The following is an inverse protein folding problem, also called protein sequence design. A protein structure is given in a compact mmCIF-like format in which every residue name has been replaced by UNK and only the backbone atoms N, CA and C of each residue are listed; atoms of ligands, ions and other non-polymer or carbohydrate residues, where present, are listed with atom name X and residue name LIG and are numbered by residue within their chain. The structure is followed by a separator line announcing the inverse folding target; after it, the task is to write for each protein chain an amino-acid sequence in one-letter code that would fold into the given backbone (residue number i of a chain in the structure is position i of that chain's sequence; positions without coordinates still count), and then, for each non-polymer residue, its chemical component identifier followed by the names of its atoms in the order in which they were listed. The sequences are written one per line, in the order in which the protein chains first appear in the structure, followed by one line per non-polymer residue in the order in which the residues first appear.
data_IF_927200070150
#
_entry.id   IF_927200070150
#
_cell.length_a   1.000
_cell.length_b   1.000
_cell.length_c   1.000
_cell.angle_alpha   90.00
_cell.angle_beta   90.00
_cell.angle_gamma   90.00
#
_symmetry.space_group_name_H-M   'P 1'
#
loop_
_entity.id
_entity.type
_entity.pdbx_description
1 polymer ?
#
# COMPACT_ATOMS: atom_id res chain seq x y z
N UNK A 1 11.30 -48.76 16.21
CA UNK A 1 10.69 -48.12 14.83
C UNK A 1 10.30 -46.49 15.36
N UNK A 2 10.54 -45.00 14.98
CA UNK A 2 10.33 -44.05 14.71
C UNK A 2 9.09 -44.08 13.56
N UNK A 3 8.14 -43.25 14.51
CA UNK A 3 8.34 -41.73 13.59
C UNK A 3 7.12 -41.04 14.24
N UNK A 4 7.48 -40.27 15.49
CA UNK A 4 5.85 -39.23 15.41
C UNK A 4 6.45 -38.35 14.75
N UNK A 5 5.36 -37.96 13.90
CA UNK A 5 5.67 -36.93 13.10
C UNK A 5 4.60 -35.93 14.06
N UNK A 6 5.58 -34.92 14.32
CA UNK A 6 5.12 -33.76 14.73
C UNK A 6 4.30 -32.48 13.76
N UNK A 7 3.08 -32.90 13.72
CA UNK A 7 2.12 -31.93 13.13
C UNK A 7 2.05 -30.51 13.85
N UNK A 8 3.21 -29.76 13.05
CA UNK A 8 3.20 -27.86 13.03
C UNK A 8 1.80 -27.77 12.74
N UNK A 9 1.22 -27.18 13.54
CA UNK A 9 -0.61 -25.98 13.43
C UNK A 9 -0.17 -25.40 13.06
N UNK A 10 -0.05 -25.21 11.82
CA UNK A 10 -0.87 -24.29 10.48
C UNK A 10 -1.82 -23.95 10.86
N UNK A 11 -1.23 -22.46 11.80
CA UNK A 11 -2.39 -21.60 12.25
C UNK A 11 -3.17 -21.05 10.78
N UNK A 12 -4.22 -21.31 10.43
CA UNK A 12 -4.90 -20.89 9.35
C UNK A 12 -4.67 -19.13 9.56
N UNK A 13 -4.35 -18.84 8.00
CA UNK A 13 -4.47 -17.36 7.68
C UNK A 13 -6.19 -17.38 8.16
N UNK A 14 -6.02 -15.88 8.82
CA UNK A 14 -7.19 -15.67 9.26
C UNK A 14 -8.36 -15.15 7.64
N UNK A 15 -9.05 -15.65 7.58
CA UNK A 15 -10.17 -15.35 6.16
C UNK A 15 -9.96 -14.03 6.29
N UNK A 16 -9.76 -13.66 5.10
CA UNK A 16 -9.38 -12.29 4.18
C UNK A 16 -11.04 -11.22 4.81
N UNK A 17 -12.29 -12.19 4.93
CA UNK A 17 -13.27 -11.22 5.40
C UNK A 17 -13.33 -10.83 6.80
N UNK A 18 -13.12 -11.79 7.44
CA UNK A 18 -12.60 -11.41 9.32
C UNK A 18 -11.81 -10.21 9.39
N UNK A 19 -10.43 -10.40 8.32
CA UNK A 19 -9.86 -9.48 8.28
C UNK A 19 -10.42 -8.00 7.80
N UNK A 20 -11.31 -7.66 6.72
CA UNK A 20 -11.73 -6.55 6.32
C UNK A 20 -12.62 -6.15 7.26
N UNK A 21 -13.36 -6.60 8.21
CA UNK A 21 -14.16 -6.24 9.24
C UNK A 21 -13.60 -5.60 10.49
N UNK A 22 -12.83 -6.67 11.05
CA UNK A 22 -12.18 -6.63 11.87
C UNK A 22 -10.72 -5.40 12.67
N UNK A 23 -10.17 -4.74 11.52
CA UNK A 23 -9.41 -3.78 11.63
C UNK A 23 -9.71 -2.00 11.68
N UNK A 24 -9.10 -1.36 12.35
CA UNK A 24 -9.10 0.17 12.18
C UNK A 24 -9.38 0.78 10.98
N UNK A 25 -9.53 1.42 10.15
CA UNK A 25 -8.60 2.46 8.68
C UNK A 25 -7.99 3.21 9.21
N UNK A 26 -6.55 3.23 8.40
CA UNK A 26 -5.78 4.71 8.57
C UNK A 26 -5.66 5.37 6.91
N UNK A 27 -5.70 6.44 6.93
CA UNK A 27 -5.42 7.23 5.52
C UNK A 27 -4.15 7.43 5.40
N UNK A 28 -3.27 7.12 4.16
CA UNK A 28 -2.34 7.65 3.82
C UNK A 28 -2.67 8.89 3.06
N UNK A 29 -1.92 10.35 3.45
CA UNK A 29 -2.54 11.50 2.47
C UNK A 29 -0.93 11.88 2.04
N UNK A 30 -0.87 13.14 1.10
CA UNK A 30 0.57 13.60 0.47
C UNK A 30 0.90 13.88 1.78
N UNK A 31 0.86 14.82 3.01
CA UNK A 31 1.71 14.78 4.43
C UNK A 31 2.73 13.81 4.77
N UNK A 32 2.00 12.65 4.28
CA UNK A 32 3.25 11.50 4.43
C UNK A 32 3.83 10.81 3.82
N UNK A 33 3.65 11.22 2.38
CA UNK A 33 4.94 10.79 1.03
C UNK A 33 6.13 11.33 1.72
N UNK A 34 7.42 10.58 1.42
CA UNK A 34 8.63 10.70 1.18
C UNK A 34 9.09 11.72 0.18
N UNK A 35 9.11 13.26 0.62
CA UNK A 35 9.37 14.40 0.17
C UNK A 35 10.66 14.21 -0.76
N UNK A 36 11.17 14.37 -2.07
CA UNK A 36 12.41 15.17 -2.36
C UNK A 36 12.47 13.43 -2.69
N UNK A 37 11.88 12.13 -2.69
CA UNK A 37 12.10 11.06 -3.32
C UNK A 37 12.43 11.22 -4.88
N UNK A 38 13.83 10.92 -5.41
CA UNK A 38 14.14 10.48 -6.73
C UNK A 38 13.39 9.78 -7.47
N UNK A 39 12.70 9.51 -8.27
CA UNK A 39 12.54 8.52 -9.96
C UNK A 39 13.59 7.92 -9.70
N UNK A 40 13.79 6.59 -10.65
CA UNK A 40 14.90 6.20 -11.01
C UNK A 40 13.89 5.51 -12.10
N UNK A 41 14.24 5.15 -13.42
CA UNK A 41 13.32 4.34 -14.65
C UNK A 41 13.60 3.25 -14.27
N UNK A 42 12.30 2.54 -14.29
CA UNK A 42 12.92 0.96 -13.85
C UNK A 42 13.02 -0.12 -12.53
N UNK A 43 13.35 1.25 -11.53
CA UNK A 43 13.66 0.99 -10.14
C UNK A 43 12.76 1.13 -9.26
N UNK A 44 12.27 0.29 -8.17
CA UNK A 44 10.98 0.79 -7.31
C UNK A 44 11.68 1.95 -6.45
N UNK A 45 11.04 2.85 -6.32
CA UNK A 45 11.47 4.36 -5.47
C UNK A 45 10.12 3.98 -3.97
N UNK A 46 10.64 3.83 -2.88
CA UNK A 46 9.82 4.07 -1.47
C UNK A 46 8.89 5.56 -1.81
N UNK A 47 8.42 6.02 -1.74
CA UNK A 47 7.52 7.08 -1.75
C UNK A 47 6.11 7.19 -0.14
N UNK A 48 6.19 6.31 0.55
CA UNK A 48 5.46 6.31 2.00
C UNK A 48 6.17 4.67 2.41
N UNK A 49 6.54 5.13 3.49
CA UNK A 49 7.04 3.99 4.56
C UNK A 49 6.53 4.26 5.95
N UNK A 50 6.04 2.78 6.79
CA UNK A 50 5.77 3.11 8.23
C UNK A 50 5.66 1.89 8.46
N UNK A 51 6.50 2.08 9.70
CA UNK A 51 7.18 0.72 10.76
C UNK A 51 5.99 0.25 11.45
N UNK A 52 5.39 -0.90 11.36
CA UNK A 52 4.36 -1.96 12.25
C UNK A 52 4.87 -1.90 13.65
N UNK A 53 4.25 -1.26 15.09
CA UNK A 53 4.68 -1.63 15.95
C UNK A 53 4.16 -2.63 17.01
N UNK A 54 5.18 -2.81 17.94
CA UNK A 54 4.76 -4.35 18.31
C UNK A 54 3.85 -4.86 18.92
N UNK A 55 2.77 -4.05 19.17
CA UNK A 55 1.73 -4.50 19.59
C UNK A 55 0.52 -4.54 18.34
N UNK A 56 1.32 -3.53 17.16
CA UNK A 56 0.12 -3.81 16.13
C UNK A 56 0.49 -4.73 14.94
N UNK A 57 -0.22 -5.14 14.13
CA UNK A 57 -0.35 -5.41 12.71
C UNK A 57 -0.99 -4.68 11.96
N UNK A 58 -0.39 -4.53 10.38
CA UNK A 58 -0.96 -3.85 9.12
C UNK A 58 -1.20 -4.47 7.57
N UNK A 59 -2.47 -4.11 7.21
CA UNK A 59 -2.63 -4.59 6.30
C UNK A 59 -3.04 -3.65 5.31
N UNK A 60 -1.84 -3.54 3.74
CA UNK A 60 -2.33 -2.78 2.93
C UNK A 60 -4.20 -2.66 2.20
N UNK A 61 -5.10 -1.71 1.86
CA UNK A 61 -6.52 -1.38 1.77
C UNK A 61 -7.14 -1.47 3.26
N UNK A 62 -8.11 -1.21 3.03
CA UNK A 62 -9.42 -1.71 4.09
C UNK A 62 -10.66 -2.21 3.71
N UNK A 63 -11.99 -2.87 4.10
CA UNK A 63 -12.47 -3.34 3.68
C UNK A 63 -12.82 -4.55 2.54
N UNK A 64 -13.91 -4.69 1.56
CA UNK A 64 -13.73 -5.49 0.85
C UNK A 64 -13.73 -5.48 -0.62
N UNK A 65 -14.23 -5.89 -1.07
CA UNK A 65 -13.85 -6.07 -2.75
C UNK A 65 -15.64 -6.02 -3.11
N UNK A 66 -16.62 -6.28 -2.35
CA UNK A 66 -17.99 -6.14 -2.85
C UNK A 66 -18.10 -4.60 -1.99
N UNK A 67 -18.52 -4.11 -2.91
CA UNK A 67 -19.11 -2.46 -2.51
C UNK A 67 -20.34 -2.68 -1.61
N UNK A 68 -21.26 -3.72 -2.16
CA UNK A 68 -22.54 -3.92 -1.07
C UNK A 68 -22.59 -4.48 0.74
N UNK A 69 -21.40 -5.20 0.61
CA UNK A 69 -20.64 -6.05 2.13
C UNK A 69 -20.08 -6.05 2.47
N UNK A 70 -19.99 -4.24 2.96
CA UNK A 70 -18.73 -4.30 3.85
C UNK A 70 -18.34 -2.63 3.68
N UNK A 71 -17.35 -2.14 4.46
CA UNK A 71 -16.27 -0.50 4.22
C UNK A 71 -15.70 -0.70 3.15
N UNK A 72 -16.48 0.53 2.83
CA UNK A 72 -15.52 0.87 1.18
C UNK A 72 -14.34 2.06 1.29
N UNK A 73 -13.02 1.21 0.59
CA UNK A 73 -11.96 2.07 1.08
C UNK A 73 -12.02 3.25 -0.87
N UNK A 74 -12.03 3.65 -1.32
CA UNK A 74 -12.26 4.63 -2.35
C UNK A 74 -10.43 5.28 -2.47
N UNK A 75 -10.04 4.85 -3.86
CA UNK A 75 -8.75 5.62 -3.40
C UNK A 75 -8.22 6.21 -5.02
N UNK A 76 -7.52 7.34 -4.71
CA UNK A 76 -6.62 7.67 -5.78
C UNK A 76 -5.33 8.23 -5.12
N UNK A 77 -4.52 8.40 -6.32
CA UNK A 77 -2.79 9.12 -6.24
C UNK A 77 -2.24 10.12 -7.50
N UNK A 78 -2.46 11.12 -7.09
CA UNK A 78 -1.64 12.06 -8.05
C UNK A 78 -0.13 12.30 -7.88
N UNK A 79 0.68 11.78 -8.02
CA UNK A 79 1.89 12.40 -7.52
C UNK A 79 2.94 13.04 -8.37
N UNK A 80 3.07 14.02 -7.95
CA UNK A 80 4.08 15.21 -8.86
C UNK A 80 5.45 15.63 -8.38
N UNK A 81 6.43 15.66 -8.99
CA UNK A 81 7.13 16.66 -8.79
C UNK A 81 6.90 18.22 -8.64
N UNK A 82 8.57 18.83 -8.86
CA UNK A 82 8.22 20.57 -7.97
C UNK A 82 7.96 21.11 -9.22
N UNK A 83 7.74 20.57 -10.43
CA UNK A 83 7.14 21.09 -11.65
C UNK A 83 5.99 21.29 -11.99
N UNK A 84 4.77 20.73 -10.98
CA UNK A 84 4.10 20.28 -11.14
C UNK A 84 3.23 19.27 -12.66
N UNK A 85 4.93 18.68 -12.64
CA UNK A 85 3.94 17.23 -13.67
C UNK A 85 4.12 16.11 -13.11
N UNK A 86 2.99 15.26 -13.44
CA UNK A 86 2.59 14.32 -12.71
C UNK A 86 4.17 13.38 -13.25
N UNK A 87 4.18 12.54 -12.23
CA UNK A 87 4.74 11.54 -12.44
C UNK A 87 4.50 10.01 -12.47
N UNK A 88 4.85 9.31 -14.46
CA UNK A 88 4.51 8.19 -14.68
C UNK A 88 4.94 6.97 -14.01
N UNK A 89 4.27 6.39 -14.13
CA UNK A 89 4.65 4.61 -14.04
C UNK A 89 3.48 3.56 -12.99
N UNK A 90 3.55 3.35 -12.36
CA UNK A 90 3.10 1.94 -11.79
C UNK A 90 2.80 2.37 -9.94
N UNK A 91 2.20 2.21 -8.96
CA UNK A 91 2.24 2.18 -7.66
C UNK A 91 1.68 0.75 -7.05
N UNK A 92 2.72 -0.08 -6.15
CA UNK A 92 2.79 -0.61 -6.12
C UNK A 92 3.19 -0.81 -3.74
N UNK A 93 2.23 -1.66 -3.49
CA UNK A 93 1.79 -2.09 -2.10
C UNK A 93 3.40 -3.01 -1.79
N UNK A 94 3.86 -2.75 -1.09
CA UNK A 94 5.12 -4.19 -0.34
C UNK A 94 4.86 -4.12 1.12
N UNK A 95 5.55 -4.89 1.55
CA UNK A 95 5.74 -5.58 2.87
C UNK A 95 7.34 -5.73 3.04
N UNK A 96 7.72 -5.36 3.91
CA UNK A 96 9.52 -5.15 4.23
C UNK A 96 9.83 -5.84 5.37
N UNK A 97 11.13 -6.11 5.27
CA UNK A 97 12.07 -6.31 6.52
C UNK A 97 12.40 -4.98 7.55
N UNK A 98 12.86 -5.18 8.60
CA UNK A 98 13.96 -4.25 9.26
C UNK A 98 14.54 -3.80 8.50
N UNK A 99 15.54 -4.67 7.48
CA UNK A 99 16.73 -4.59 6.74
C UNK A 99 16.17 -3.57 5.29
N UNK A 100 14.90 -3.61 5.15
CA UNK A 100 14.33 -3.33 3.67
C UNK A 100 14.05 -4.18 2.51
N UNK A 101 14.36 -4.92 2.63
CA UNK A 101 13.97 -6.68 2.13
C UNK A 101 12.88 -7.21 1.77
N UNK A 102 11.94 -7.50 0.55
CA UNK A 102 11.11 -7.37 0.69
C UNK A 102 10.63 -9.28 1.02
N UNK A 103 9.41 -9.00 2.13
CA UNK A 103 9.08 -10.15 2.78
C UNK A 103 8.33 -11.15 2.77
N UNK A 104 7.37 -10.49 1.24
CA UNK A 104 5.70 -10.86 0.92
C UNK A 104 5.88 -10.57 -0.20
N UNK A 105 5.48 -11.12 -1.30
CA UNK A 105 4.88 -10.55 -2.59
C UNK A 105 4.37 -9.55 -2.86
N UNK A 106 5.14 -8.47 -3.49
CA UNK A 106 4.71 -7.28 -4.08
C UNK A 106 3.35 -7.09 -4.87
N UNK A 107 2.19 -6.09 -4.62
CA UNK A 107 0.61 -5.94 -5.47
C UNK A 107 0.96 -4.93 -5.81
N UNK A 108 0.77 -5.04 -7.36
CA UNK A 108 0.54 -3.30 -8.41
C UNK A 108 -1.16 -3.49 -7.63
N UNK A 109 -0.94 -1.62 -7.49
CA UNK A 109 -2.37 -1.20 -6.74
C UNK A 109 -3.12 -0.42 -8.14
N UNK A 110 -2.10 0.00 -9.15
CA UNK A 110 -2.78 0.34 -10.68
C UNK A 110 -1.34 1.24 -11.24
N UNK A 111 -1.91 1.69 -12.18
CA UNK A 111 -0.89 2.74 -13.27
C UNK A 111 -1.12 4.17 -12.57
N UNK A 112 -0.32 5.03 -12.12
CA UNK A 112 -0.15 6.39 -11.58
C UNK A 112 -1.17 7.21 -12.08
N UNK A 113 -1.42 7.52 -13.35
CA UNK A 113 -2.31 8.14 -15.33
C UNK A 113 -3.53 7.54 -14.99
N UNK A 114 -3.92 6.61 -14.40
CA UNK A 114 -5.39 6.13 -14.07
C UNK A 114 -6.05 6.36 -12.34
N UNK A 115 -5.09 6.40 -11.78
CA UNK A 115 -5.12 7.03 -9.76
C UNK A 115 -5.16 8.19 -10.04
N UNK A 116 -4.46 9.18 -10.29
CA UNK A 116 -4.64 10.57 -10.68
C UNK A 116 -5.97 11.09 -11.08
N UNK A 117 -5.52 10.40 -12.46
CA UNK A 117 -7.50 10.87 -12.86
C UNK A 117 -8.50 10.91 -11.77
N UNK A 118 -8.52 9.40 -11.39
CA UNK A 118 -9.39 9.39 -10.41
C UNK A 118 -9.57 10.23 -9.12
N UNK A 119 -8.98 11.59 -8.75
CA UNK A 119 -9.10 12.61 -8.55
C UNK A 119 -10.45 13.32 -8.22
N UNK A 120 -10.42 13.22 -9.82
CA UNK A 120 -11.70 13.95 -10.65
C UNK A 120 -13.00 13.31 -10.39
N UNK A 121 -12.67 12.18 -10.41
CA UNK A 121 -14.00 11.26 -10.23
C UNK A 121 -14.85 11.66 -8.95
N UNK A 122 -15.96 10.75 -8.99
CA UNK A 122 -16.98 10.75 -7.56
C UNK A 122 -16.70 9.76 -7.15
N UNK A 123 -16.74 10.34 -5.67
CA UNK A 123 -16.25 9.29 -4.68
C UNK A 123 -16.46 7.72 -5.08
N UNK A 124 -17.39 7.01 -5.27
CA UNK A 124 -17.85 6.52 -5.55
C UNK A 124 -17.79 5.65 -7.00
N UNK A 125 -17.23 6.16 -7.97
CA UNK A 125 -16.79 5.50 -9.08
C UNK A 125 -14.97 5.17 -9.18
N UNK A 126 -14.53 5.90 -7.98
CA UNK A 126 -13.28 6.09 -8.07
C UNK A 126 -12.42 4.23 -7.82
N UNK A 127 -11.32 3.76 -8.05
CA UNK A 127 -11.26 2.74 -7.92
C UNK A 127 -11.21 2.08 -5.62
N UNK A 128 -11.63 0.75 -5.85
CA UNK A 128 -11.80 0.53 -4.42
C UNK A 128 -10.08 0.14 -4.49
N UNK A 129 -9.58 0.30 -2.91
CA UNK A 129 -8.70 -0.56 -2.34
C UNK A 129 -9.02 -1.47 -1.03
N UNK A 130 -9.16 -2.91 -1.65
CA UNK A 130 -9.90 -3.62 -0.29
C UNK A 130 -8.73 -4.22 0.32
N UNK A 131 -8.64 -4.91 1.72
CA UNK A 131 -7.84 -5.81 2.16
C UNK A 131 -7.38 -6.29 1.55
N UNK A 132 -5.43 -6.44 1.51
CA UNK A 132 -4.63 -6.92 0.71
C UNK A 132 -3.65 -8.16 2.07
N UNK A 133 -4.01 -9.45 1.99
CA UNK A 133 -2.91 -10.22 1.98
C UNK A 133 -1.51 -10.19 1.63
N UNK A 134 -0.36 -10.32 2.67
CA UNK A 134 -0.50 -10.75 3.69
C UNK A 134 -0.16 -9.63 4.58
N UNK A 135 -0.43 -9.84 5.71
CA UNK A 135 0.09 -8.83 7.18
C UNK A 135 1.09 -8.47 7.46
N UNK A 136 1.37 -7.28 7.63
CA UNK A 136 2.90 -6.87 8.15
C UNK A 136 2.74 -6.52 9.58
N UNK A 137 3.74 -7.75 10.78
CA UNK A 137 3.55 -7.59 12.08
C UNK A 137 4.97 -7.04 12.28
N UNK A 138 4.86 -6.82 13.70
CA UNK A 138 6.12 -7.00 14.30
C UNK A 138 7.38 -6.44 13.18
N UNK A 139 8.50 -5.71 13.67
CA UNK A 139 9.50 -5.25 12.72
C UNK A 139 9.23 -5.29 11.34
N UNK A 140 8.35 -5.78 10.98
CA UNK A 140 8.27 -5.22 9.18
C UNK A 140 7.72 -4.00 8.87
N UNK A 141 7.66 -3.49 7.59
CA UNK A 141 7.49 -2.48 7.21
C UNK A 141 6.53 -2.48 6.24
N UNK A 142 5.36 -1.50 6.36
CA UNK A 142 3.97 -1.45 5.46
C UNK A 142 4.42 -0.28 4.10
N UNK A 143 5.12 0.01 3.26
CA UNK A 143 5.67 0.97 1.82
C UNK A 143 4.42 0.76 0.88
N UNK A 144 4.66 2.22 0.32
CA UNK A 144 4.16 2.06 -1.27
C UNK A 144 5.20 2.36 -1.81
N UNK A 145 5.57 2.10 -3.04
CA UNK A 145 6.70 2.21 -4.20
C UNK A 145 6.11 2.16 -5.51
N UNK A 146 7.07 3.36 -6.06
CA UNK A 146 6.68 3.90 -7.33
C UNK A 146 7.90 3.30 -8.21
N UNK A 147 7.41 2.16 -9.34
CA UNK A 147 8.38 1.73 -10.49
C UNK A 147 8.02 2.74 -11.77
N UNK A 148 8.70 4.43 -11.72
CA UNK A 148 8.14 5.03 -12.57
C UNK A 148 9.28 4.46 -13.84
N UNK A 149 8.07 5.51 -15.12
CA UNK A 149 8.48 5.25 -16.14
C UNK A 149 9.69 5.93 -16.80
N UNK A 150 10.34 5.64 -17.71
CA UNK A 150 11.34 6.49 -18.52
C UNK A 150 10.54 8.12 -18.83
N UNK A 151 9.99 8.36 -19.05
CA UNK A 151 9.51 9.68 -19.19
C UNK A 151 9.91 10.77 -17.51
N UNK A 152 9.51 9.93 -16.92
CA UNK A 152 9.61 10.65 -15.38
C UNK A 152 11.12 10.02 -14.48
N UNK A 153 12.41 9.58 -15.32
CA UNK A 153 13.21 9.00 -14.85
C UNK A 153 14.14 10.66 -14.75
N UNK A 154 14.69 10.78 -12.88
CA UNK A 154 14.86 11.99 -12.12
C UNK A 154 14.51 13.00 -11.25
N UNK A 155 12.94 12.86 -12.09
CA UNK A 155 12.00 13.68 -11.18
C UNK A 155 12.37 13.34 -9.35
N UNK A 156 11.91 14.17 -9.18
CA UNK A 156 11.63 14.72 -7.63
C UNK A 156 10.12 14.91 -7.06
N UNK A 157 9.78 13.86 -6.55
CA UNK A 157 8.43 13.81 -5.63
C UNK A 157 8.14 14.90 -4.81
N UNK A 158 7.54 15.94 -5.10
CA UNK A 158 7.15 16.92 -4.37
C UNK A 158 5.53 16.60 -3.07
N UNK A 159 5.93 16.32 -2.26
CA UNK A 159 4.89 16.12 -1.19
C UNK A 159 3.60 17.00 -0.98
N UNK A 160 3.95 18.57 -1.15
CA UNK A 160 3.05 19.81 -1.31
C UNK A 160 2.60 19.81 -2.29
N UNK A 161 2.81 19.76 -3.44
CA UNK A 161 2.15 19.13 -4.76
C UNK A 161 1.58 18.21 -5.37
N UNK A 162 1.71 16.85 -4.46
CA UNK A 162 0.59 15.65 -4.75
C UNK A 162 -0.38 15.57 -3.79
N UNK A 163 -1.36 14.96 -4.53
CA UNK A 163 -2.54 14.47 -3.51
C UNK A 163 -3.10 13.47 -3.73
N UNK A 164 -2.48 12.39 -2.71
CA UNK A 164 -3.12 11.24 -2.89
C UNK A 164 -3.96 10.45 -1.32
N UNK A 165 -5.02 9.83 -1.36
CA UNK A 165 -6.09 9.16 -0.56
C UNK A 165 -5.66 7.87 -0.42
N UNK A 166 -4.91 6.89 -0.15
CA UNK A 166 -4.73 5.77 0.24
C UNK A 166 -5.08 5.10 1.89
N UNK A 167 -5.44 3.89 1.37
CA UNK A 167 -5.90 2.99 2.86
C UNK A 167 -4.80 2.03 3.46
N UNK A 168 -4.71 1.83 4.57
CA UNK A 168 -4.34 0.50 5.27
C UNK A 168 -4.89 0.46 6.55
N UNK A 169 -5.11 -0.22 6.75
CA UNK A 169 -5.93 -1.00 8.15
C UNK A 169 -4.57 -1.44 9.14
N UNK A 170 -5.07 -1.25 10.43
CA UNK A 170 -4.62 -1.27 11.66
C UNK A 170 -5.46 -2.46 12.88
N UNK A 171 -4.48 -3.26 13.24
CA UNK A 171 -5.07 -4.69 13.95
C UNK A 171 -4.08 -4.29 15.45
N UNK A 172 -5.25 -4.42 16.70
CA UNK A 172 -4.29 -4.65 17.45
C UNK A 172 -3.96 -6.38 17.89
N UNK A 173 -2.86 -6.97 17.97
CA UNK A 173 -1.91 -7.87 18.40
C UNK A 173 -2.30 -8.81 19.60
#
# INVERSE_FOLDING_TARGET
MADQLTRAQRHPDPDVRDLAQGGSPKTIRSSHLEDGATMNAGNEVTVWKSKVPADKAYLHGHGTDNRESGPEAFIYASIQNSTPEQIEGDLYAVITDSEGRDVHARKEIGDLETLAAAEDDNRTERPMYPVQVPIAREDQHLELRVVADSASDGDELSASDSSIRMYYTEYNN
#
